data_IF_922338207495
#
_entry.id   IF_922338207495
#
_cell.length_a   1.000
_cell.length_b   1.000
_cell.length_c   1.000
_cell.angle_alpha   90.00
_cell.angle_beta   90.00
_cell.angle_gamma   90.00
#
_symmetry.space_group_name_H-M   'P 1'
#
loop_
_entity.id
_entity.type
_entity.pdbx_description
1 polymer ?
#
# COMPACT_ATOMS: atom_id res chain seq x y z
N UNK A 1 48.71 7.10 16.67
CA UNK A 1 48.23 6.97 15.32
C UNK A 1 46.67 6.21 15.91
N UNK A 2 45.46 6.30 16.35
CA UNK A 2 44.76 6.07 16.84
C UNK A 2 43.44 5.66 16.08
N UNK A 3 43.08 4.24 15.71
CA UNK A 3 42.17 3.31 15.23
C UNK A 3 40.72 3.89 15.19
N UNK A 4 40.00 4.51 13.73
CA UNK A 4 38.97 4.97 13.81
C UNK A 4 38.06 3.57 14.68
N UNK A 5 37.02 4.34 15.53
CA UNK A 5 35.89 3.75 15.97
C UNK A 5 35.21 2.79 15.56
N UNK A 6 35.17 1.15 15.30
CA UNK A 6 34.16 0.45 14.97
C UNK A 6 33.12 0.47 14.83
N UNK A 7 32.17 1.62 15.74
CA UNK A 7 30.84 1.92 15.93
C UNK A 7 30.87 3.50 15.37
N UNK A 8 29.86 3.35 14.24
CA UNK A 8 29.38 4.77 13.81
C UNK A 8 28.97 5.38 15.06
N UNK A 9 29.29 6.38 15.56
CA UNK A 9 28.85 7.69 16.73
C UNK A 9 27.94 8.46 16.09
N UNK A 10 27.93 8.43 14.56
CA UNK A 10 26.96 9.42 13.70
C UNK A 10 25.72 9.12 13.83
N UNK A 11 24.53 9.56 14.35
CA UNK A 11 22.85 10.15 14.53
C UNK A 11 22.25 9.84 13.10
N UNK A 12 23.26 9.93 11.85
CA UNK A 12 23.12 10.20 10.47
C UNK A 12 23.15 8.46 9.64
N UNK A 13 23.61 7.58 10.21
CA UNK A 13 23.89 6.64 9.36
C UNK A 13 22.31 5.58 9.66
N UNK A 14 21.63 6.34 10.78
CA UNK A 14 19.96 5.72 11.00
C UNK A 14 19.04 6.42 9.63
N UNK A 15 19.16 7.57 9.40
CA UNK A 15 18.90 8.59 8.50
C UNK A 15 18.95 7.59 6.84
N UNK A 16 19.96 6.90 6.47
CA UNK A 16 19.59 5.83 5.20
C UNK A 16 19.71 5.06 5.58
N UNK A 17 17.89 4.53 5.87
CA UNK A 17 17.51 3.34 5.97
C UNK A 17 16.38 2.95 4.74
N UNK A 18 17.07 1.89 4.17
CA UNK A 18 16.29 1.74 2.92
C UNK A 18 14.65 0.85 2.57
N UNK A 19 14.12 0.99 3.83
CA UNK A 19 13.16 0.24 4.35
C UNK A 19 11.84 1.02 3.41
N UNK A 20 12.04 2.21 3.54
CA UNK A 20 11.03 2.33 2.16
C UNK A 20 11.20 1.81 0.70
N UNK A 21 12.85 1.45 0.31
CA UNK A 21 12.94 0.85 -0.94
C UNK A 21 12.29 -0.54 -0.81
N UNK A 22 12.77 -1.41 0.21
CA UNK A 22 12.24 -2.38 0.37
C UNK A 22 10.40 -2.72 0.52
N UNK A 23 9.91 -1.56 1.49
CA UNK A 23 8.17 -1.70 1.13
C UNK A 23 7.88 -1.23 -0.35
N UNK A 24 8.45 -0.23 -1.07
CA UNK A 24 8.09 0.02 -2.89
C UNK A 24 7.91 -2.01 -3.14
N UNK A 25 9.46 -2.44 -3.32
CA UNK A 25 9.58 -3.00 -4.06
C UNK A 25 8.83 -4.42 -3.42
N UNK A 26 8.46 -4.74 -1.95
CA UNK A 26 6.97 -5.55 -2.17
C UNK A 26 5.88 -4.88 -2.32
N UNK A 27 5.36 -3.73 -2.48
CA UNK A 27 4.49 -3.29 -3.10
C UNK A 27 4.05 -3.39 -4.36
N UNK A 28 5.50 -3.45 -5.12
CA UNK A 28 5.23 -3.78 -6.57
C UNK A 28 5.25 -5.21 -6.82
N UNK A 29 5.67 -6.28 -5.83
CA UNK A 29 5.26 -7.49 -5.98
C UNK A 29 4.22 -7.94 -5.60
N UNK A 30 3.04 -7.25 -4.88
CA UNK A 30 1.56 -7.29 -4.74
C UNK A 30 1.20 -7.11 -6.46
N UNK A 31 1.49 -5.56 -6.72
CA UNK A 31 0.77 -5.73 -7.74
C UNK A 31 0.81 -6.47 -8.58
N UNK A 32 2.50 -6.83 -9.25
CA UNK A 32 2.37 -7.56 -10.54
C UNK A 32 2.00 -9.31 -10.23
N UNK A 33 1.41 -9.63 -8.66
CA UNK A 33 0.65 -10.57 -8.54
C UNK A 33 -0.99 -10.52 -9.00
N UNK A 34 -1.55 -9.31 -8.98
CA UNK A 34 -2.82 -9.10 -8.95
C UNK A 34 -2.48 -8.54 -11.06
N UNK A 35 -2.09 -8.23 -11.40
CA UNK A 35 -2.06 -8.36 -12.36
C UNK A 35 -1.72 -9.30 -13.68
N UNK A 36 -1.51 -10.06 -12.97
CA UNK A 36 -1.54 -11.52 -13.82
C UNK A 36 -3.31 -11.92 -12.77
N UNK A 37 -3.87 -11.76 -12.11
CA UNK A 37 -4.94 -12.11 -11.64
C UNK A 37 -6.05 -11.47 -12.41
N UNK A 38 -5.73 -10.41 -13.10
CA UNK A 38 -6.41 -9.38 -13.56
C UNK A 38 -6.49 -9.22 -15.29
N UNK A 39 -5.33 -9.60 -15.48
CA UNK A 39 -5.22 -10.35 -17.00
C UNK A 39 -5.66 -11.67 -17.24
N UNK A 40 -5.21 -12.92 -16.39
CA UNK A 40 -5.77 -14.04 -16.87
C UNK A 40 -7.07 -14.62 -15.97
N UNK A 41 -7.45 -13.69 -15.25
CA UNK A 41 -8.72 -14.33 -13.84
C UNK A 41 -7.98 -15.09 -12.92
N UNK A 42 -6.52 -15.53 -13.12
CA UNK A 42 -6.38 -16.21 -11.96
C UNK A 42 -4.88 -15.52 -11.89
N UNK A 43 -4.20 -15.90 -10.10
CA UNK A 43 -3.13 -15.80 -9.94
C UNK A 43 -2.00 -16.88 -10.31
N UNK A 44 -2.77 -18.08 -10.12
CA UNK A 44 -2.06 -19.45 -10.61
C UNK A 44 -1.18 -19.38 -11.38
N UNK A 45 -1.17 -18.62 -12.41
CA UNK A 45 -0.15 -18.18 -13.76
C UNK A 45 0.99 -17.53 -13.24
N UNK A 46 1.21 -16.91 -12.15
CA UNK A 46 2.67 -16.41 -12.02
C UNK A 46 3.67 -16.96 -11.52
N UNK A 47 4.87 -16.53 -11.84
CA UNK A 47 5.96 -17.35 -12.01
C UNK A 47 6.57 -18.12 -10.46
N UNK A 48 5.52 -17.45 -9.30
CA UNK A 48 6.03 -18.11 -7.98
C UNK A 48 5.23 -18.82 -7.37
N UNK A 49 4.02 -18.50 -8.03
CA UNK A 49 2.85 -19.87 -7.63
C UNK A 49 2.99 -20.95 -8.89
N UNK A 50 3.51 -21.21 -9.96
CA UNK A 50 3.79 -21.95 -10.47
C UNK A 50 5.30 -22.69 -10.11
N UNK A 51 6.64 -22.28 -9.39
CA UNK A 51 7.23 -22.70 -8.73
C UNK A 51 6.91 -23.24 -7.44
N UNK A 52 5.80 -22.96 -6.79
CA UNK A 52 5.44 -23.10 -5.52
C UNK A 52 3.96 -24.42 -6.03
N UNK A 53 4.05 -24.39 -6.89
CA UNK A 53 2.74 -25.47 -7.17
C UNK A 53 1.82 -25.03 -6.89
N UNK A 54 1.16 -23.53 -6.44
CA UNK A 54 -0.08 -22.99 -6.38
C UNK A 54 -0.06 -22.43 -4.93
N UNK A 55 0.81 -22.93 -3.74
CA UNK A 55 0.81 -22.62 -2.44
C UNK A 55 1.02 -21.09 -1.92
N UNK A 56 2.20 -20.52 -2.87
CA UNK A 56 2.18 -19.18 -2.40
C UNK A 56 2.60 -18.29 -3.45
N UNK A 57 1.96 -16.99 -3.65
CA UNK A 57 2.30 -16.36 -5.02
C UNK A 57 2.82 -15.25 -4.38
N UNK A 58 3.86 -14.50 -5.51
CA UNK A 58 4.19 -13.23 -4.95
C UNK A 58 4.02 -12.31 -4.72
N UNK A 59 2.37 -11.80 -4.28
CA UNK A 59 1.45 -11.00 -3.62
C UNK A 59 1.70 -11.03 -2.79
N UNK A 60 1.52 -12.79 -1.85
CA UNK A 60 1.58 -12.97 -0.35
C UNK A 60 2.87 -12.73 -0.32
N UNK A 61 3.55 -13.18 -0.35
CA UNK A 61 5.13 -12.70 -0.02
C UNK A 61 4.93 -11.20 0.51
N UNK A 62 4.56 -10.57 -0.68
CA UNK A 62 5.17 -8.90 -0.76
C UNK A 62 4.28 -8.44 0.23
N UNK A 63 3.15 -8.90 0.50
CA UNK A 63 2.07 -8.11 1.76
C UNK A 63 2.75 -8.55 3.11
N UNK A 64 3.13 -9.90 3.28
CA UNK A 64 3.62 -10.59 4.26
C UNK A 64 5.06 -9.45 4.97
N UNK A 65 5.92 -9.35 4.32
CA UNK A 65 6.88 -8.41 4.22
C UNK A 65 6.84 -7.19 4.88
N UNK A 66 5.87 -6.50 3.56
CA UNK A 66 5.73 -5.19 3.89
C UNK A 66 4.37 -5.01 4.87
N UNK A 67 4.09 -5.94 5.64
CA UNK A 67 3.08 -5.65 7.12
C UNK A 67 4.07 -5.42 7.75
N UNK A 68 5.43 -6.67 7.84
CA UNK A 68 6.31 -7.03 9.02
C UNK A 68 7.13 -5.47 9.21
N UNK A 69 7.76 -5.31 8.24
CA UNK A 69 8.34 -3.97 8.04
C UNK A 69 7.75 -2.71 8.37
N UNK A 70 6.54 -2.56 7.68
CA UNK A 70 5.99 -1.40 8.35
C UNK A 70 5.33 -1.43 9.77
N UNK A 71 5.08 -2.68 10.38
CA UNK A 71 4.55 -3.06 11.81
C UNK A 71 5.68 -2.53 12.85
N UNK A 72 7.22 -2.43 12.26
CA UNK A 72 8.44 -2.09 13.32
C UNK A 72 8.69 -0.92 13.21
N UNK A 73 8.49 -0.07 11.95
CA UNK A 73 8.16 1.32 11.63
C UNK A 73 6.83 1.97 12.45
N UNK A 74 6.13 1.38 12.69
CA UNK A 74 4.92 2.03 13.09
C UNK A 74 5.06 2.32 14.76
N UNK A 75 5.73 1.53 15.40
CA UNK A 75 6.02 0.81 16.51
C UNK A 75 7.49 1.96 17.01
N UNK A 76 8.15 1.87 15.77
CA UNK A 76 9.47 2.83 16.30
C UNK A 76 8.64 4.16 16.50
N UNK A 77 7.93 4.73 15.00
CA UNK A 77 7.37 6.00 15.55
C UNK A 77 6.02 6.25 16.69
N UNK A 78 5.59 5.13 17.13
CA UNK A 78 4.76 5.43 18.48
C UNK A 78 5.75 5.94 19.66
N UNK A 79 6.91 5.22 19.64
CA UNK A 79 8.10 5.63 21.07
C UNK A 79 7.90 6.65 20.51
N UNK A 80 8.80 8.16 19.74
CA UNK A 80 9.07 8.71 19.69
C UNK A 80 7.85 9.64 19.24
N UNK A 81 6.64 9.48 19.44
CA UNK A 81 5.49 10.38 19.69
C UNK A 81 5.30 10.60 20.79
N UNK A 82 4.99 12.51 21.15
CA UNK A 82 4.69 12.66 22.76
C UNK A 82 3.17 12.35 23.14
N UNK A 83 2.60 12.04 22.20
CA UNK A 83 1.01 11.60 22.62
C UNK A 83 0.66 10.77 21.30
N UNK A 84 -0.43 10.25 21.96
CA UNK A 84 -1.76 9.21 20.93
C UNK A 84 -2.34 10.59 19.85
N UNK A 85 -2.41 11.69 19.77
CA UNK A 85 -3.05 13.00 19.07
C UNK A 85 -1.72 13.00 17.79
N UNK A 86 -1.27 13.28 18.60
CA UNK A 86 0.39 13.84 17.95
C UNK A 86 1.00 12.42 17.15
N UNK A 87 0.77 11.74 17.36
CA UNK A 87 1.02 10.45 17.01
C UNK A 87 0.04 9.95 15.60
N UNK A 88 -1.37 10.54 15.20
CA UNK A 88 -2.48 9.89 14.49
C UNK A 88 -2.77 10.84 13.91
N UNK A 89 -2.02 12.30 14.20
CA UNK A 89 -2.02 13.66 13.24
C UNK A 89 -1.07 13.28 12.04
N UNK A 90 0.02 13.04 12.26
CA UNK A 90 0.93 12.46 11.19
C UNK A 90 1.02 11.69 10.44
N UNK A 91 -0.27 10.75 10.84
CA UNK A 91 -0.56 9.47 9.76
C UNK A 91 -1.54 9.54 8.94
N UNK A 92 -2.19 10.51 9.38
CA UNK A 92 -3.70 11.00 8.26
C UNK A 92 -2.65 11.83 7.28
N UNK A 93 -2.08 12.82 8.26
CA UNK A 93 -1.43 14.09 6.55
C UNK A 93 -0.66 12.83 5.85
N UNK A 94 -0.37 11.52 6.20
CA UNK A 94 0.65 11.00 5.39
C UNK A 94 0.02 10.06 4.79
N UNK A 95 -1.35 9.33 4.79
CA UNK A 95 -2.40 8.41 4.47
C UNK A 95 -3.12 8.98 3.65
N UNK A 96 -3.69 9.92 4.27
CA UNK A 96 -5.24 10.51 3.77
C UNK A 96 -5.01 11.42 2.42
N UNK A 97 -4.15 11.86 1.93
CA UNK A 97 -3.62 12.93 0.30
C UNK A 97 -3.56 11.76 -0.47
N UNK A 98 -2.99 10.78 -0.29
CA UNK A 98 -2.50 9.43 -0.68
C UNK A 98 -3.79 8.55 -1.74
N UNK A 99 -4.67 8.34 -0.18
CA UNK A 99 -5.94 7.70 -0.29
C UNK A 99 -6.78 8.47 -1.49
N UNK A 100 -7.06 9.93 -1.20
CA UNK A 100 -7.91 10.62 -1.87
C UNK A 100 -6.99 10.47 -3.44
N UNK A 101 -6.20 11.06 -3.53
CA UNK A 101 -5.83 10.61 -4.72
C UNK A 101 -6.08 9.45 -5.39
N UNK A 102 -5.91 8.55 -4.89
CA UNK A 102 -6.21 6.84 -5.38
C UNK A 102 -7.61 6.44 -5.78
N UNK A 103 -8.15 7.27 -4.78
CA UNK A 103 -10.01 7.20 -5.17
C UNK A 103 -10.30 7.51 -6.35
N UNK A 104 -9.87 9.05 -6.34
CA UNK A 104 -10.29 10.13 -7.35
C UNK A 104 -10.14 9.21 -8.61
N UNK A 105 -8.72 8.83 -8.92
CA UNK A 105 -8.10 8.74 -10.18
C UNK A 105 -8.85 7.15 -10.41
N UNK A 106 -9.56 6.39 -9.36
CA UNK A 106 -10.10 4.82 -9.24
C UNK A 106 -11.52 5.20 -9.88
N UNK A 107 -12.19 6.68 -9.34
CA UNK A 107 -13.56 7.33 -10.00
C UNK A 107 -13.92 7.74 -11.28
N UNK A 108 -13.06 8.75 -11.24
CA UNK A 108 -12.92 9.74 -12.45
C UNK A 108 -11.89 8.99 -13.66
N UNK A 109 -11.12 8.38 -13.13
CA UNK A 109 -9.85 8.01 -14.84
C UNK A 109 -10.52 6.34 -14.78
N UNK A 110 -10.06 5.67 -13.95
CA UNK A 110 -10.39 3.75 -14.22
C UNK A 110 -11.98 3.59 -14.30
N UNK A 111 -12.78 4.05 -13.70
CA UNK A 111 -14.05 3.44 -13.94
C UNK A 111 -14.26 4.15 -15.24
N UNK A 112 -14.16 5.57 -15.78
CA UNK A 112 -15.24 5.57 -17.09
C UNK A 112 -14.31 4.77 -18.33
N UNK A 113 -12.82 4.66 -18.11
CA UNK A 113 -12.24 4.10 -19.32
C UNK A 113 -12.06 2.55 -19.19
N UNK A 114 -12.60 2.22 -17.99
CA UNK A 114 -12.34 0.21 -18.08
C UNK A 114 -13.84 -0.06 -17.79
N UNK A 115 -14.87 0.39 -17.72
CA UNK A 115 -15.98 -0.32 -16.85
C UNK A 115 -17.18 -1.06 -18.10
N UNK A 116 -17.49 -1.81 -18.04
CA UNK A 116 -18.06 -2.16 -18.93
C UNK A 116 -19.04 -1.73 -19.11
N UNK A 117 -20.13 -1.91 -20.41
CA UNK A 117 -20.80 -0.77 -21.12
C UNK A 117 -22.34 -1.23 -20.13
N UNK A 118 -22.97 -0.30 -19.75
CA UNK A 118 -24.08 -0.39 -18.65
C UNK A 118 -23.97 -0.01 -17.78
N UNK A 119 -22.25 0.41 -16.68
CA UNK A 119 -21.80 0.55 -15.79
C UNK A 119 -21.92 2.15 -15.83
N UNK A 120 -22.79 2.82 -15.62
CA UNK A 120 -22.80 4.42 -15.60
C UNK A 120 -23.15 4.85 -14.11
N UNK A 121 -21.52 5.30 -13.45
CA UNK A 121 -21.91 6.18 -12.08
C UNK A 121 -22.12 7.27 -12.55
N UNK A 122 -22.87 7.71 -11.88
CA UNK A 122 -23.97 9.65 -11.57
C UNK A 122 -22.50 10.09 -10.74
N UNK A 123 -22.29 11.50 -11.08
CA UNK A 123 -21.58 12.53 -10.16
C UNK A 123 -21.62 12.02 -8.85
N UNK A 124 -23.43 12.10 -8.83
CA UNK A 124 -23.90 11.95 -7.01
C UNK A 124 -23.33 10.85 -6.76
N UNK A 125 -23.43 9.36 -7.35
CA UNK A 125 -23.39 8.07 -6.80
C UNK A 125 -21.37 7.97 -6.45
N UNK A 126 -20.42 8.29 -7.50
CA UNK A 126 -19.20 8.66 -7.42
C UNK A 126 -18.62 9.69 -6.11
N UNK A 127 -19.68 10.69 -6.14
CA UNK A 127 -19.53 11.47 -4.89
C UNK A 127 -19.60 10.99 -3.16
N UNK A 128 -20.81 9.95 -3.41
CA UNK A 128 -21.31 9.07 -1.97
C UNK A 128 -20.68 7.59 -1.83
N UNK A 129 -20.20 7.60 -2.91
CA UNK A 129 -19.18 6.11 -2.91
C UNK A 129 -17.82 6.46 -2.82
N UNK A 130 -17.31 7.62 -3.11
CA UNK A 130 -15.97 7.95 -2.57
C UNK A 130 -16.02 8.55 -0.80
N UNK A 131 -17.32 9.46 -0.76
CA UNK A 131 -17.32 9.92 0.71
C UNK A 131 -17.04 8.85 1.56
N UNK A 132 -18.25 7.83 1.45
CA UNK A 132 -18.47 6.22 2.35
C UNK A 132 -17.55 5.88 2.10
N UNK A 133 -16.42 5.42 1.24
CA UNK A 133 -14.98 5.06 1.56
C UNK A 133 -13.72 6.01 1.70
N UNK A 134 -14.00 7.24 2.26
CA UNK A 134 -13.69 8.08 2.95
C UNK A 134 -13.52 8.05 4.63
N UNK A 135 -14.78 7.63 4.45
CA UNK A 135 -15.04 7.19 5.90
C UNK A 135 -14.89 5.48 6.34
N UNK A 136 -14.26 5.22 5.66
CA UNK A 136 -13.85 3.36 5.56
C UNK A 136 -15.35 2.99 6.28
N UNK A 137 -16.56 3.50 4.88
CA UNK A 137 -17.83 2.33 5.28
C UNK A 137 -17.81 1.74 3.86
N UNK A 138 -16.64 1.27 3.59
CA UNK A 138 -16.81 0.34 2.20
C UNK A 138 -18.17 0.08 1.33
N UNK A 139 -18.46 1.24 0.75
CA UNK A 139 -19.56 1.49 -0.16
C UNK A 139 -19.09 0.77 -1.30
N UNK A 140 -19.78 -0.32 -1.75
CA UNK A 140 -19.41 -0.65 -3.42
C UNK A 140 -21.10 -0.56 -3.63
N UNK A 141 -21.01 0.05 -5.38
CA UNK A 141 -22.17 -0.27 -6.08
C UNK A 141 -22.74 -1.77 -6.19
N UNK A 142 -23.63 -2.02 -5.85
CA UNK A 142 -24.35 -3.51 -6.08
C UNK A 142 -24.92 -3.34 -7.67
N UNK A 143 -24.93 -4.16 -8.35
CA UNK A 143 -25.30 -3.99 -9.61
C UNK A 143 -27.19 -3.99 -9.16
#
# INVERSE_FOLDING_TARGET
MALPPLIPIDRTAFYSNNFDFIRLMMALLVVLSHSYALALGSEAREPLSIATNGHYNSGNIGVWVFFIVSGFLIAHSWERSASLPAYLSKRVRRIYPGYLAATAVCAFVVTPTFAPPGFALDAGEIARITGANLLLANAFPLP
#
